data_IF_727098903846
#
_entry.id   IF_727098903846
#
_cell.length_a   1.000
_cell.length_b   1.000
_cell.length_c   1.000
_cell.angle_alpha   90.00
_cell.angle_beta   90.00
_cell.angle_gamma   90.00
#
_symmetry.space_group_name_H-M   'P 1'
#
loop_
_entity.id
_entity.type
_entity.pdbx_description
1 polymer ?
#
# COMPACT_ATOMS: atom_id res chain seq x y z
N UNK A 1 -1.00 -27.57 7.01
CA UNK A 1 0.21 -26.38 7.36
C UNK A 1 0.64 -26.26 5.64
N UNK A 2 0.69 -27.33 4.87
CA UNK A 2 0.95 -27.13 3.38
C UNK A 2 -0.27 -25.86 2.72
N UNK A 3 -1.57 -26.06 3.12
CA UNK A 3 -2.84 -24.89 3.01
C UNK A 3 -2.04 -23.34 3.58
N UNK A 4 -2.02 -23.24 4.76
CA UNK A 4 -1.35 -21.80 5.19
C UNK A 4 0.04 -21.19 4.70
N UNK A 5 0.71 -22.32 4.69
CA UNK A 5 1.71 -21.70 3.53
C UNK A 5 1.76 -21.45 1.70
N UNK A 6 0.80 -22.10 1.45
CA UNK A 6 0.64 -21.88 -0.48
C UNK A 6 -0.54 -20.57 -0.07
N UNK A 7 -1.62 -20.13 1.03
CA UNK A 7 -2.18 -18.78 0.70
C UNK A 7 -0.99 -17.77 1.35
N UNK A 8 0.37 -17.90 2.30
CA UNK A 8 1.12 -16.72 2.44
C UNK A 8 1.67 -16.62 0.98
N UNK A 9 2.11 -17.68 0.24
CA UNK A 9 2.45 -17.32 -1.07
C UNK A 9 1.93 -16.50 -1.78
N UNK A 10 0.14 -16.87 -1.82
CA UNK A 10 -0.51 -15.78 -3.03
C UNK A 10 -0.55 -15.05 -2.34
N UNK A 11 -0.51 -14.83 -1.30
CA UNK A 11 -0.73 -12.68 -0.34
C UNK A 11 0.26 -12.28 -1.27
N UNK A 12 1.87 -12.92 -0.88
CA UNK A 12 3.19 -12.32 -1.13
C UNK A 12 2.90 -12.28 -2.69
N UNK A 13 2.80 -13.39 -3.53
CA UNK A 13 2.67 -13.03 -5.03
C UNK A 13 1.94 -11.87 -5.57
N UNK A 14 0.63 -11.47 -5.10
CA UNK A 14 -0.16 -10.16 -5.23
C UNK A 14 0.33 -9.20 -4.64
N UNK A 15 1.28 -8.58 -3.57
CA UNK A 15 1.76 -7.84 -3.47
C UNK A 15 3.22 -7.77 -4.75
N UNK A 16 3.84 -8.70 -4.36
CA UNK A 16 5.23 -8.61 -5.93
C UNK A 16 4.45 -8.16 -7.44
N UNK A 17 3.29 -8.70 -7.34
CA UNK A 17 2.90 -8.66 -9.05
C UNK A 17 2.41 -7.49 -9.03
N UNK A 18 1.59 -6.49 -7.75
CA UNK A 18 1.19 -4.85 -8.05
C UNK A 18 3.01 -4.63 -8.21
N UNK A 19 3.44 -4.50 -7.20
CA UNK A 19 4.59 -3.84 -7.42
C UNK A 19 5.51 -3.55 -8.86
N UNK A 20 5.69 -5.48 -9.50
CA UNK A 20 5.95 -5.03 -10.89
C UNK A 20 5.27 -4.48 -11.72
N UNK A 21 3.79 -4.55 -11.78
CA UNK A 21 3.03 -3.80 -12.71
C UNK A 21 3.27 -2.53 -12.17
N UNK A 22 3.43 -1.78 -11.14
CA UNK A 22 3.83 -0.39 -10.99
C UNK A 22 5.08 -0.18 -11.68
N UNK A 23 5.90 -1.18 -11.68
CA UNK A 23 7.51 -0.66 -12.55
C UNK A 23 7.26 -0.27 -13.69
N UNK A 24 6.31 -1.19 -14.38
CA UNK A 24 6.18 -1.04 -15.84
C UNK A 24 5.14 -0.25 -16.61
N UNK A 25 4.73 0.34 -15.60
CA UNK A 25 3.47 0.95 -15.70
C UNK A 25 3.51 2.44 -17.18
N UNK A 26 2.63 2.58 -17.96
CA UNK A 26 2.78 3.00 -18.92
C UNK A 26 2.25 4.44 -18.87
N UNK A 27 2.78 5.57 -18.91
CA UNK A 27 2.19 6.77 -18.84
C UNK A 27 0.70 6.90 -19.53
N UNK A 28 0.17 7.76 -18.49
CA UNK A 28 -1.47 7.98 -18.37
C UNK A 28 -2.30 7.03 -17.80
N UNK A 29 -1.69 5.68 -17.73
CA UNK A 29 -2.26 4.62 -16.88
C UNK A 29 -2.70 4.99 -15.19
N UNK A 30 -1.92 5.73 -14.70
CA UNK A 30 -1.37 6.05 -13.07
C UNK A 30 -3.15 5.69 -12.33
N UNK A 31 -3.94 6.16 -12.76
CA UNK A 31 -5.38 6.43 -12.27
C UNK A 31 -6.11 5.15 -12.26
N UNK A 32 -5.69 3.88 -13.56
CA UNK A 32 -6.32 2.59 -13.41
C UNK A 32 -5.55 1.72 -12.64
N UNK A 33 -3.92 2.29 -12.91
CA UNK A 33 -3.03 1.35 -11.81
C UNK A 33 -3.52 1.81 -9.90
N UNK A 34 -3.81 3.14 -9.71
CA UNK A 34 -4.39 3.28 -8.17
C UNK A 34 -5.30 2.77 -7.99
N UNK A 35 -6.62 2.70 -8.97
CA UNK A 35 -8.09 1.66 -8.63
C UNK A 35 -7.42 0.74 -8.21
N UNK A 36 -6.75 0.22 -9.34
CA UNK A 36 -6.42 -1.98 -9.08
C UNK A 36 -5.93 -1.90 -7.64
N UNK A 37 -5.07 -0.70 -7.41
CA UNK A 37 -3.92 -1.02 -6.55
C UNK A 37 -4.84 -1.20 -4.76
N UNK A 38 -5.69 0.16 -5.16
CA UNK A 38 -6.21 0.23 -3.62
C UNK A 38 -7.20 -1.53 -3.38
N UNK A 39 -8.28 -1.68 -4.75
CA UNK A 39 -8.88 -2.87 -4.62
C UNK A 39 -8.00 -4.15 -4.21
N UNK A 40 -6.99 -4.12 -4.83
CA UNK A 40 -6.43 -5.35 -4.49
C UNK A 40 -5.60 -5.63 -3.03
N UNK A 41 -4.91 -4.13 -2.40
CA UNK A 41 -4.70 -4.59 -1.22
C UNK A 41 -5.07 -4.20 -0.37
N UNK A 42 -6.74 -3.87 -0.56
CA UNK A 42 -7.96 -3.63 0.42
C UNK A 42 -8.29 -5.79 0.44
N UNK A 43 -8.45 -6.11 -0.62
CA UNK A 43 -8.88 -7.44 -0.52
C UNK A 43 -8.20 -8.36 -0.16
N UNK A 44 -6.76 -8.09 -0.35
CA UNK A 44 -5.66 -8.96 0.16
C UNK A 44 -5.77 -8.69 1.50
N UNK A 45 -5.88 -7.68 2.11
CA UNK A 45 -5.96 -6.98 3.55
C UNK A 45 -7.19 -8.00 4.17
N UNK A 46 -8.14 -8.14 3.72
CA UNK A 46 -9.20 -9.03 4.30
C UNK A 46 -8.94 -10.81 4.13
N UNK A 47 -8.24 -10.96 3.35
CA UNK A 47 -7.75 -12.55 2.59
C UNK A 47 -6.72 -12.84 3.98
N UNK A 48 -5.68 -12.19 4.04
CA UNK A 48 -4.16 -12.30 5.49
C UNK A 48 -5.40 -12.74 6.39
N UNK A 49 -6.34 -11.82 6.79
CA UNK A 49 -6.66 -11.08 8.21
C UNK A 49 -7.55 -12.42 8.84
N UNK A 50 -8.22 -13.14 7.46
CA UNK A 50 -9.27 -14.15 7.39
C UNK A 50 -8.61 -15.71 8.02
N UNK A 51 -7.47 -16.05 6.80
CA UNK A 51 -6.92 -16.96 6.80
C UNK A 51 -5.35 -17.34 8.39
N UNK A 52 -5.44 -15.93 9.04
CA UNK A 52 -4.64 -15.66 10.10
C UNK A 52 -3.04 -15.82 9.08
N UNK A 53 -2.49 -15.00 8.42
CA UNK A 53 -1.19 -15.30 7.74
C UNK A 53 -0.03 -14.57 8.24
N UNK A 54 0.14 -14.92 9.17
CA UNK A 54 1.67 -14.41 9.71
C UNK A 54 2.77 -13.62 9.23
N UNK A 55 3.19 -14.09 8.20
CA UNK A 55 4.24 -13.36 7.44
C UNK A 55 3.32 -12.18 6.01
N UNK A 56 2.83 -12.92 5.71
CA UNK A 56 1.87 -11.57 4.87
C UNK A 56 1.76 -10.84 5.29
N UNK A 57 1.00 -10.52 6.70
CA UNK A 57 0.17 -9.70 7.57
C UNK A 57 1.82 -8.65 8.00
N UNK A 58 3.01 -9.52 8.22
CA UNK A 58 3.77 -8.63 8.93
C UNK A 58 3.94 -7.81 7.28
N UNK A 59 4.59 -8.25 6.53
CA UNK A 59 4.93 -7.83 4.93
C UNK A 59 3.91 -6.19 4.70
N UNK A 60 3.14 -6.68 4.93
CA UNK A 60 1.78 -5.89 4.40
C UNK A 60 1.72 -4.79 5.35
N UNK A 61 2.32 -4.43 6.67
CA UNK A 61 1.96 -3.78 7.55
C UNK A 61 3.49 -2.47 7.28
N UNK A 62 4.44 -3.75 7.17
CA UNK A 62 5.78 -2.51 6.88
C UNK A 62 5.40 -1.64 5.48
N UNK A 63 4.48 -2.25 4.14
CA UNK A 63 4.20 -1.67 2.99
C UNK A 63 3.56 -0.46 3.35
N UNK A 64 2.54 -0.63 3.93
CA UNK A 64 1.63 0.34 4.78
C UNK A 64 2.13 1.34 5.35
N UNK A 65 3.48 1.13 6.48
CA UNK A 65 4.04 2.22 7.09
C UNK A 65 5.01 2.71 6.00
N UNK A 66 5.71 2.09 5.30
CA UNK A 66 5.81 2.73 3.63
C UNK A 66 5.78 3.74 3.24
N UNK A 67 4.62 3.18 2.55
CA UNK A 67 3.83 4.16 1.71
C UNK A 67 3.38 5.20 2.54
N UNK A 68 2.78 4.95 3.63
CA UNK A 68 2.04 6.04 4.61
C UNK A 68 3.33 7.05 4.91
N UNK A 69 4.72 6.74 5.20
CA UNK A 69 5.69 7.80 5.68
C UNK A 69 5.94 8.78 4.50
N UNK A 70 6.22 7.68 3.19
CA UNK A 70 6.36 8.81 2.20
C UNK A 70 5.82 9.48 1.75
N UNK A 71 4.28 8.77 1.68
CA UNK A 71 3.27 9.81 0.87
C UNK A 71 3.37 11.01 1.76
N UNK A 72 3.20 10.87 3.23
CA UNK A 72 3.18 12.02 4.00
C UNK A 72 4.54 13.08 4.13
N UNK A 73 5.56 12.46 3.66
CA UNK A 73 6.84 13.17 3.17
C UNK A 73 6.59 14.27 1.77
N UNK A 74 6.15 13.47 1.12
CA UNK A 74 5.80 14.44 -0.21
C UNK A 74 5.26 14.98 -0.04
N UNK A 75 3.95 14.92 0.45
CA UNK A 75 3.07 16.17 1.14
C UNK A 75 3.58 17.36 1.60
N UNK A 76 4.64 17.32 2.65
CA UNK A 76 5.20 17.79 3.10
C UNK A 76 6.10 19.18 2.37
N UNK A 77 7.06 18.20 1.50
CA UNK A 77 7.66 18.77 0.69
C UNK A 77 6.86 19.83 -0.70
N UNK A 78 5.99 19.05 -1.28
CA UNK A 78 5.21 19.18 -2.26
C UNK A 78 4.60 20.75 -1.59
N UNK A 79 4.05 20.69 -0.62
CA UNK A 79 3.47 22.48 0.29
C UNK A 79 4.34 23.15 0.25
N UNK A 80 6.12 22.98 0.70
CA UNK A 80 7.05 24.14 1.23
C UNK A 80 7.23 24.53 -0.59
N UNK A 81 7.31 23.83 -1.30
CA UNK A 81 7.49 24.19 -2.65
C UNK A 81 9.37 24.13 -2.70
N UNK A 82 9.39 22.55 -2.21
CA UNK A 82 10.62 21.91 -2.39
C UNK A 82 10.87 21.03 -3.37
N UNK A 83 12.20 20.99 -4.16
CA UNK A 83 12.04 19.95 -4.94
C UNK A 83 12.16 18.43 -4.16
N UNK A 84 11.40 17.53 -4.99
CA UNK A 84 11.12 16.52 -4.71
C UNK A 84 12.24 15.26 -4.61
N UNK A 85 12.88 15.16 -3.76
CA UNK A 85 13.93 13.90 -3.25
C UNK A 85 13.34 12.86 -4.14
N UNK A 86 14.83 12.36 -4.67
CA UNK A 86 14.63 11.21 -6.32
C UNK A 86 14.06 9.81 -5.48
N UNK A 87 14.31 9.55 -4.06
CA UNK A 87 13.95 8.36 -3.63
C UNK A 87 11.73 8.88 -3.08
N UNK A 88 11.23 9.76 -3.14
CA UNK A 88 9.72 9.57 -3.65
C UNK A 88 9.51 9.35 -5.12
N UNK A 89 10.06 10.45 -5.79
CA UNK A 89 9.97 9.73 -7.11
C UNK A 89 10.31 8.71 -7.43
N UNK A 90 11.25 7.74 -6.72
CA UNK A 90 11.37 6.51 -7.38
C UNK A 90 10.02 5.17 -6.98
N UNK A 91 9.80 5.43 -5.30
CA UNK A 91 8.83 5.05 -5.08
C UNK A 91 7.52 5.24 -5.16
N UNK A 92 7.18 6.38 -5.55
CA UNK A 92 5.78 6.91 -5.52
C UNK A 92 5.44 7.24 -7.46
N UNK A 93 6.85 6.82 -8.14
CA UNK A 93 6.39 7.10 -9.90
C UNK A 93 5.40 6.22 -10.37
N UNK A 94 4.67 4.79 -9.89
CA UNK A 94 3.87 4.71 -10.67
C UNK A 94 2.14 5.88 -10.44
N UNK A 95 1.93 6.89 -9.44
CA UNK A 95 1.50 7.50 -8.91
C UNK A 95 1.30 8.86 -9.11
N UNK A 96 2.63 8.96 -9.98
CA UNK A 96 2.86 10.26 -10.37
C UNK A 96 2.72 10.78 -12.04
N UNK A 97 1.93 11.82 -12.01
CA UNK A 97 1.20 12.16 -13.25
C UNK A 97 0.69 13.52 -13.27
N UNK A 98 -0.41 13.85 -13.85
CA UNK A 98 -1.34 14.94 -14.35
C UNK A 98 -1.68 15.64 -12.88
N UNK A 99 -2.36 14.61 -11.71
CA UNK A 99 -2.80 14.71 -10.53
C UNK A 99 -2.01 14.30 -9.51
N UNK A 100 -0.71 14.38 -9.26
CA UNK A 100 0.36 13.50 -8.27
C UNK A 100 -0.40 13.87 -6.86
N UNK A 101 -0.34 14.98 -6.56
CA UNK A 101 -0.74 15.40 -5.53
C UNK A 101 -2.47 14.81 -4.68
N UNK A 102 -3.36 14.79 -5.78
CA UNK A 102 -4.15 13.76 -5.30
C UNK A 102 -4.44 12.57 -5.29
N UNK A 103 -3.61 11.74 -5.84
CA UNK A 103 -2.93 10.24 -6.23
C UNK A 103 -2.35 9.80 -4.61
N UNK A 104 -1.31 10.68 -4.49
CA UNK A 104 -0.42 10.36 -3.32
C UNK A 104 -1.35 10.47 -1.89
N UNK A 105 -1.89 12.01 -2.14
CA UNK A 105 -3.37 12.19 -1.02
C UNK A 105 -4.19 10.85 -0.91
N UNK A 106 -4.45 10.47 -2.02
CA UNK A 106 -5.44 9.70 -1.44
C UNK A 106 -4.57 8.12 -0.78
N UNK A 107 -3.39 8.17 -1.49
CA UNK A 107 -2.27 6.79 -0.75
C UNK A 107 -2.35 7.45 0.53
N UNK A 108 -1.91 8.14 0.91
CA UNK A 108 -2.10 8.71 2.36
C UNK A 108 -3.06 8.55 3.36
N UNK A 109 -4.40 8.62 2.95
CA UNK A 109 -5.83 8.45 3.39
C UNK A 109 -5.93 6.81 3.55
N UNK A 110 -5.47 6.50 2.32
CA UNK A 110 -6.37 4.72 2.31
C UNK A 110 -5.41 3.81 3.11
N UNK A 111 -3.95 4.14 3.32
CA UNK A 111 -2.73 3.30 3.98
C UNK A 111 -3.16 3.81 5.66
N UNK A 112 -3.51 4.98 5.96
CA UNK A 112 -4.11 5.74 7.16
C UNK A 112 -5.02 5.13 7.98
N UNK A 113 -6.49 4.64 6.87
CA UNK A 113 -7.67 4.25 7.00
C UNK A 113 -7.08 2.93 7.60
N UNK A 114 -6.27 2.05 6.89
CA UNK A 114 -5.97 0.27 7.09
C UNK A 114 -5.15 0.48 8.25
N UNK A 115 -4.15 1.18 8.16
CA UNK A 115 -3.59 1.17 9.32
C UNK A 115 -4.68 1.33 10.89
N UNK A 116 -5.51 1.87 10.97
CA UNK A 116 -6.76 2.39 11.88
C UNK A 116 -7.07 1.39 11.86
N UNK A 117 -7.91 0.49 10.97
CA UNK A 117 -8.79 -0.36 11.22
C UNK A 117 -8.58 -1.53 11.50
N UNK A 118 -7.04 -1.94 11.25
CA UNK A 118 -6.55 -2.82 11.88
C UNK A 118 -5.91 -3.05 13.23
N UNK A 119 -5.23 -1.59 13.83
CA UNK A 119 -5.30 -1.65 15.36
C UNK A 119 -6.67 -1.70 16.28
N UNK A 120 -7.64 -1.16 15.51
CA UNK A 120 -8.77 -1.53 16.49
C UNK A 120 -9.65 -2.97 15.85
N UNK A 121 -8.69 -3.67 15.32
CA UNK A 121 -9.12 -5.33 14.71
C UNK A 121 -8.66 -5.45 15.86
N UNK A 122 -7.48 -5.26 16.25
CA UNK A 122 -6.53 -6.23 16.91
C UNK A 122 -6.30 -5.64 18.44
N UNK A 123 -7.28 -4.78 18.73
CA UNK A 123 -7.59 -4.32 20.05
C UNK A 123 -8.71 -4.91 20.75
N UNK A 124 -9.28 -5.33 19.45
CA UNK A 124 -10.97 -6.27 19.69
C UNK A 124 -10.62 -7.73 20.23
N UNK A 125 -9.82 -8.30 19.39
CA UNK A 125 -9.10 -9.62 19.66
C UNK A 125 -8.15 -9.88 20.78
N UNK A 126 -7.50 -8.72 21.63
CA UNK A 126 -7.08 -8.98 23.06
C UNK A 126 -7.52 -8.97 24.11
N UNK A 127 -8.82 -8.88 23.84
CA UNK A 127 -9.94 -8.62 25.32
C UNK A 127 -10.52 -10.25 25.25
N UNK A 128 -10.21 -10.77 24.77
CA UNK A 128 -10.17 -12.62 24.51
C UNK A 128 -9.69 -13.44 25.37
#
# INVERSE_FOLDING_TARGET
MKEKTLNEIKAISLFAFLIGCGYYLREGMEIYYLIVTILFVYLDSIFINKEGLFVSKHIFYLLLAIYNVISLAFMIQYIRGDKLDDIFLALLKPFLGANEVYFVGLILIFTTGLIIKQNIIGANNGKE
#
